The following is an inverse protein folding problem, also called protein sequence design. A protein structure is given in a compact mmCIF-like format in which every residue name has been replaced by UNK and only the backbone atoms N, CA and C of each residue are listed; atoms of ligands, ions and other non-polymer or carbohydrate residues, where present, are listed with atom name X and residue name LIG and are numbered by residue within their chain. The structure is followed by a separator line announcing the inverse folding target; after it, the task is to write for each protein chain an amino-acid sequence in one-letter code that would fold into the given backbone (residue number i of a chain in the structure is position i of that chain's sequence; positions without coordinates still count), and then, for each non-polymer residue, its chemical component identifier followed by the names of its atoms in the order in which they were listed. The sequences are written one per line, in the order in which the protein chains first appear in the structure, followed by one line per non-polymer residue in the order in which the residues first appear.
data_IF_849133610873
#
_entry.id   IF_849133610873
#
_cell.length_a   1.000
_cell.length_b   1.000
_cell.length_c   1.000
_cell.angle_alpha   90.00
_cell.angle_beta   90.00
_cell.angle_gamma   90.00
#
_symmetry.space_group_name_H-M   'P 1'
#
loop_
_entity.id
_entity.type
_entity.pdbx_description
1 polymer ?
#
# COMPACT_ATOMS: atom_id res chain seq x y z
N UNK A 1 -14.88 -4.91 15.22
CA UNK A 1 -13.52 -4.27 15.24
C UNK A 1 -12.61 -4.23 13.70
N UNK A 2 -12.12 -5.59 13.87
CA UNK A 2 -11.46 -6.25 12.81
C UNK A 2 -11.81 -5.66 11.31
N UNK A 3 -13.34 -5.53 10.95
CA UNK A 3 -13.37 -4.92 9.84
C UNK A 3 -13.28 -3.41 9.97
N UNK A 4 -13.11 -2.29 10.72
CA UNK A 4 -12.71 -1.17 10.64
C UNK A 4 -11.33 -0.54 10.70
N UNK A 5 -10.63 -1.67 10.91
CA UNK A 5 -8.83 -1.47 11.01
C UNK A 5 -8.73 -1.84 9.38
N UNK A 6 -9.28 -2.77 8.77
CA UNK A 6 -9.21 -3.61 7.97
C UNK A 6 -7.98 -4.69 8.26
N UNK A 7 -7.89 -5.29 8.89
CA UNK A 7 -7.48 -6.64 9.82
C UNK A 7 -6.14 -7.20 9.13
N UNK A 8 -7.01 -7.53 7.21
CA UNK A 8 -6.32 -8.28 6.24
C UNK A 8 -4.96 -7.25 5.90
N UNK A 9 -5.48 -6.15 5.69
CA UNK A 9 -4.19 -4.76 5.06
C UNK A 9 -3.06 -5.07 6.35
N UNK A 10 -3.41 -4.77 7.39
CA UNK A 10 -2.43 -4.76 8.45
C UNK A 10 -1.67 -5.77 8.57
N UNK A 11 -2.26 -6.86 8.50
CA UNK A 11 -1.46 -7.81 8.41
C UNK A 11 -0.34 -7.87 7.14
N UNK A 12 -0.42 -7.82 5.97
CA UNK A 12 0.09 -7.14 5.05
C UNK A 12 1.02 -6.58 5.13
N UNK A 13 0.93 -5.32 5.44
CA UNK A 13 1.61 -4.49 6.19
C UNK A 13 2.85 -4.70 7.49
N UNK A 14 2.38 -6.26 8.31
CA UNK A 14 3.53 -6.28 9.16
C UNK A 14 4.29 -7.20 8.50
N UNK A 15 3.67 -8.43 7.26
CA UNK A 15 4.70 -8.99 7.21
C UNK A 15 5.60 -8.55 5.93
N UNK A 16 4.99 -6.87 5.23
CA UNK A 16 6.44 -6.29 4.66
C UNK A 16 7.12 -5.98 5.16
N UNK A 17 7.00 -5.35 6.37
CA UNK A 17 8.05 -4.64 7.23
C UNK A 17 8.46 -5.40 8.03
N UNK A 18 8.41 -7.33 8.13
CA UNK A 18 8.93 -8.35 8.86
C UNK A 18 10.08 -8.57 7.34
N UNK A 19 9.60 -8.76 6.47
CA UNK A 19 10.25 -9.00 5.70
C UNK A 19 11.43 -8.47 4.99
N UNK A 20 10.94 -7.05 5.14
CA UNK A 20 12.41 -6.32 4.37
C UNK A 20 13.07 -6.27 5.52
N UNK A 21 12.82 -5.93 6.94
CA UNK A 21 14.03 -6.52 8.43
C UNK A 21 14.89 -7.96 8.05
N UNK A 22 14.30 -8.76 8.07
CA UNK A 22 14.35 -10.00 7.82
C UNK A 22 15.46 -10.60 6.93
N UNK A 23 14.50 -10.33 5.53
CA UNK A 23 15.10 -10.98 4.17
C UNK A 23 16.11 -10.01 3.72
N UNK A 24 15.73 -8.47 3.73
CA UNK A 24 16.62 -7.52 3.12
C UNK A 24 17.71 -7.10 3.65
N UNK A 25 17.71 -6.73 5.04
CA UNK A 25 18.39 -5.74 5.98
C UNK A 25 19.50 -6.79 6.82
N UNK A 26 18.82 -7.80 7.44
CA UNK A 26 19.26 -8.62 8.41
C UNK A 26 19.11 -10.19 8.34
N UNK A 27 19.66 -10.26 6.62
CA UNK A 27 19.43 -12.01 6.49
C UNK A 27 19.61 -12.56 7.68
N UNK A 28 21.34 -12.74 8.10
CA UNK A 28 22.22 -13.61 8.69
C UNK A 28 21.36 -13.97 9.97
N UNK A 29 20.74 -13.19 10.74
CA UNK A 29 19.83 -13.36 11.91
C UNK A 29 18.26 -13.14 12.02
N UNK A 30 17.74 -14.07 11.14
CA UNK A 30 16.46 -13.11 11.08
C UNK A 30 15.19 -13.36 12.02
N UNK A 31 15.35 -14.58 12.87
CA UNK A 31 14.58 -14.55 14.46
C UNK A 31 15.24 -13.66 15.18
N UNK A 32 16.24 -13.06 15.50
CA UNK A 32 17.01 -12.40 16.52
C UNK A 32 16.62 -10.66 16.21
N UNK A 33 16.64 -10.42 14.29
CA UNK A 33 16.28 -9.15 14.63
C UNK A 33 14.59 -8.76 14.53
N UNK A 34 13.64 -9.86 14.13
CA UNK A 34 12.25 -9.76 14.59
C UNK A 34 11.81 -9.25 15.54
N UNK A 35 12.47 -10.51 16.40
CA UNK A 35 11.97 -10.65 18.05
C UNK A 35 13.21 -8.58 18.71
N UNK A 36 13.67 -8.26 18.13
CA UNK A 36 14.29 -6.57 18.16
C UNK A 36 12.82 -6.20 18.85
N UNK A 37 13.02 -5.80 20.10
CA UNK A 37 12.28 -4.70 20.79
C UNK A 37 12.14 -3.44 19.95
N UNK A 38 13.39 -2.90 19.04
CA UNK A 38 13.03 -1.58 18.38
C UNK A 38 12.57 -1.91 17.47
N UNK A 39 12.46 -3.39 16.45
CA UNK A 39 11.98 -3.53 15.03
C UNK A 39 9.97 -3.81 16.46
N UNK A 40 10.14 -4.49 17.20
CA UNK A 40 8.39 -4.72 17.44
C UNK A 40 7.54 -2.91 17.57
N UNK A 41 8.53 -2.14 18.32
CA UNK A 41 8.28 -0.53 18.73
C UNK A 41 7.44 -0.46 17.31
N UNK A 42 8.94 -0.30 15.99
CA UNK A 42 8.48 0.01 14.89
C UNK A 42 6.91 -0.34 13.87
N UNK A 43 7.32 -1.63 14.81
CA UNK A 43 5.91 -2.41 13.64
C UNK A 43 4.77 -2.08 13.97
N UNK A 44 4.66 -1.87 15.85
CA UNK A 44 3.35 -0.99 15.91
C UNK A 44 3.12 0.24 15.75
N UNK A 45 4.12 1.06 15.73
CA UNK A 45 3.87 2.22 15.65
C UNK A 45 3.38 2.62 14.39
N UNK A 46 4.03 2.00 13.16
CA UNK A 46 3.50 2.20 11.47
C UNK A 46 2.17 1.34 11.65
N UNK A 47 1.21 0.61 12.54
CA UNK A 47 0.62 -0.31 12.19
C UNK A 47 -0.62 0.93 12.82
N UNK A 48 -0.31 1.54 13.73
CA UNK A 48 -0.77 2.75 15.12
C UNK A 48 -1.77 3.61 13.70
N UNK A 49 -0.91 3.98 13.12
CA UNK A 49 -0.68 5.36 12.24
C UNK A 49 -1.45 4.48 10.60
N UNK A 50 -1.11 3.25 10.01
CA UNK A 50 -2.27 2.87 9.57
C UNK A 50 -3.81 2.30 10.02
N UNK A 51 -3.55 2.03 10.85
CA UNK A 51 -5.30 1.86 11.34
C UNK A 51 -5.97 3.35 11.48
N UNK A 52 -5.31 4.02 12.24
CA UNK A 52 -6.37 5.73 12.46
C UNK A 52 -6.20 6.16 11.09
N UNK A 53 -5.28 5.86 9.86
CA UNK A 53 -5.38 5.90 8.42
C UNK A 53 -7.10 5.79 8.27
N UNK A 54 -7.23 4.29 8.53
CA UNK A 54 -8.73 3.63 7.96
C UNK A 54 -9.65 4.33 8.44
N UNK A 55 -9.90 4.72 10.20
CA UNK A 55 -10.33 4.87 10.84
C UNK A 55 -11.33 6.57 10.39
N UNK A 56 -10.17 7.40 9.99
CA UNK A 56 -10.10 8.66 9.31
C UNK A 56 -11.09 8.89 7.86
N UNK A 57 -10.70 7.68 7.15
CA UNK A 57 -11.72 7.70 5.98
C UNK A 57 -12.34 7.00 5.88
N UNK A 58 -12.82 6.01 6.91
CA UNK A 58 -14.23 5.02 7.03
C UNK A 58 -15.30 6.79 7.73
N UNK A 59 -14.55 7.32 8.74
CA UNK A 59 -15.41 8.69 9.29
C UNK A 59 -15.77 9.52 8.15
N UNK A 60 -14.97 10.23 7.18
CA UNK A 60 -15.35 11.17 5.93
C UNK A 60 -15.89 10.02 4.67
N UNK A 61 -15.95 8.88 4.55
CA UNK A 61 -16.59 8.02 3.84
C UNK A 61 -18.09 7.82 3.67
N UNK A 62 -18.65 8.01 5.05
CA UNK A 62 -20.19 7.38 5.28
C UNK A 62 -20.99 7.44 4.41
N UNK A 63 -21.14 8.31 3.81
CA UNK A 63 -22.03 8.53 2.80
C UNK A 63 -21.52 8.02 1.29
N UNK A 64 -20.17 8.16 0.95
CA UNK A 64 -19.77 7.65 -0.35
C UNK A 64 -19.88 6.14 -0.31
N UNK A 65 -19.66 5.20 1.07
CA UNK A 65 -19.64 4.25 0.56
C UNK A 65 -21.14 3.75 1.31
N UNK A 66 -21.62 4.41 1.35
CA UNK A 66 -23.74 3.99 1.73
C UNK A 66 -23.91 3.60 0.45
N UNK A 67 -23.75 4.23 -0.28
CA UNK A 67 -23.53 4.26 -1.79
C UNK A 67 -23.20 3.02 -2.40
N UNK A 68 -21.42 2.89 -2.39
CA UNK A 68 -20.31 2.02 -3.19
C UNK A 68 -20.32 0.64 -2.48
N UNK A 69 -20.32 0.30 -0.94
CA UNK A 69 -20.23 -0.57 -0.63
C UNK A 69 -21.30 -0.44 1.13
N UNK A 70 -22.39 -1.12 0.79
CA UNK A 70 -23.49 -0.61 1.97
C UNK A 70 -23.19 -1.72 2.90
N UNK A 71 -23.03 -2.58 2.69
CA UNK A 71 -22.72 -3.90 3.61
C UNK A 71 -21.90 -3.65 4.37
N UNK A 72 -19.91 -2.83 4.19
CA UNK A 72 -19.35 -2.83 5.08
C UNK A 72 -19.34 -1.34 6.05
N UNK A 73 -20.20 -0.63 6.31
CA UNK A 73 -20.69 0.51 7.28
C UNK A 73 -20.40 0.11 8.52
N UNK A 74 -19.23 0.19 9.18
CA UNK A 74 -19.13 0.29 10.22
C UNK A 74 -18.86 1.91 11.02
N UNK A 75 -18.72 2.92 10.54
CA UNK A 75 -18.75 4.65 11.23
C UNK A 75 -20.01 4.88 10.87
N UNK A 76 -20.69 4.97 12.39
CA UNK A 76 -22.49 5.98 12.26
C UNK A 76 -23.31 4.64 11.99
N UNK A 77 -22.97 3.41 11.83
CA UNK A 77 -23.91 1.84 12.65
C UNK A 77 -23.46 1.11 13.61
N UNK A 78 -22.04 1.23 13.67
CA UNK A 78 -21.71 -0.16 14.93
C UNK A 78 -21.00 1.03 16.12
N UNK A 79 -19.92 1.44 15.11
CA UNK A 79 -19.15 3.00 15.76
C UNK A 79 -19.52 4.56 15.88
N UNK A 80 -19.98 5.14 16.54
CA UNK A 80 -20.62 6.40 17.26
C UNK A 80 -18.85 7.72 16.12
N UNK A 81 -19.40 8.37 15.64
CA UNK A 81 -18.20 9.28 14.80
C UNK A 81 -17.22 9.90 16.21
N UNK A 82 -17.85 10.05 17.28
CA UNK A 82 -17.42 11.10 18.46
C UNK A 82 -15.81 9.96 18.45
N UNK A 83 -16.64 8.31 18.92
CA UNK A 83 -14.89 7.31 19.17
C UNK A 83 -14.79 6.76 17.89
N UNK A 84 -14.64 7.15 16.76
CA UNK A 84 -14.04 6.78 16.04
C UNK A 84 -13.13 8.16 16.01
N UNK A 85 -13.51 9.70 15.65
CA UNK A 85 -12.39 10.33 15.85
C UNK A 85 -11.36 10.52 16.81
N UNK A 86 -11.76 9.76 17.97
CA UNK A 86 -10.84 9.45 19.30
C UNK A 86 -9.65 8.99 19.17
N UNK A 87 -10.30 7.71 18.49
CA UNK A 87 -9.52 6.17 18.32
C UNK A 87 -8.46 7.07 16.99
N UNK A 88 -8.81 7.71 16.59
CA UNK A 88 -8.03 7.88 15.15
C UNK A 88 -6.85 9.07 15.71
N UNK A 89 -7.10 10.12 16.80
CA UNK A 89 -6.21 10.84 17.51
C UNK A 89 -5.84 9.98 18.27
N UNK A 90 -5.80 9.39 18.97
CA UNK A 90 -5.33 7.96 19.87
C UNK A 90 -4.01 7.17 19.27
N UNK A 91 -4.58 7.15 17.87
CA UNK A 91 -3.78 6.06 17.28
C UNK A 91 -2.52 6.63 16.60
N UNK A 92 -2.88 7.91 16.06
CA UNK A 92 -2.13 8.84 15.67
C UNK A 92 -0.86 8.90 16.49
N UNK A 93 -1.09 9.48 17.63
CA UNK A 93 -0.44 10.06 18.59
C UNK A 93 0.47 8.90 19.53
N UNK A 94 -0.11 8.00 19.51
CA UNK A 94 1.21 6.70 19.78
C UNK A 94 1.09 6.49 18.77
N UNK A 95 1.10 6.03 17.56
CA UNK A 95 2.49 5.82 16.44
C UNK A 95 3.55 6.84 16.42
N UNK A 96 3.00 8.01 15.95
CA UNK A 96 4.37 8.94 15.91
C UNK A 96 4.50 9.22 17.34
N UNK A 97 4.79 9.03 18.74
CA UNK A 97 5.34 8.82 20.03
C UNK A 97 6.14 8.01 19.76
N UNK A 98 5.81 6.47 19.41
CA UNK A 98 6.70 5.34 19.72
C UNK A 98 7.86 5.45 18.32
N UNK A 99 7.33 6.04 17.52
CA UNK A 99 8.57 6.10 16.14
C UNK A 99 9.08 7.31 16.51
N UNK A 100 9.27 8.24 17.00
CA UNK A 100 9.96 9.62 17.70
C UNK A 100 10.98 9.32 18.73
N UNK A 101 9.77 7.79 20.01
CA UNK A 101 10.40 7.52 21.05
C UNK A 101 12.00 6.48 20.44
N UNK A 102 12.10 6.02 19.12
CA UNK A 102 13.14 5.34 18.54
C UNK A 102 13.93 5.97 17.37
N UNK A 103 13.49 7.14 17.09
CA UNK A 103 14.68 8.48 16.36
C UNK A 103 13.19 9.47 16.14
N UNK A 104 13.96 10.68 16.04
CA UNK A 104 13.19 11.65 15.65
C UNK A 104 12.86 12.19 14.42
N UNK A 105 13.98 11.40 13.47
CA UNK A 105 13.77 11.35 11.88
C UNK A 105 12.22 10.27 11.73
N UNK A 106 12.30 9.01 12.33
CA UNK A 106 10.93 8.22 12.44
C UNK A 106 9.77 8.88 12.77
N UNK A 107 10.05 9.28 13.74
CA UNK A 107 8.62 10.83 14.55
C UNK A 107 8.27 11.35 13.14
N UNK A 108 8.89 11.58 12.84
CA UNK A 108 8.72 12.82 11.86
C UNK A 108 8.24 12.51 10.71
N UNK A 109 8.62 11.19 9.78
CA UNK A 109 7.86 10.67 8.83
C UNK A 109 6.64 10.25 9.40
N UNK A 110 6.30 9.22 9.80
CA UNK A 110 5.16 9.29 10.97
C UNK A 110 3.84 10.13 11.05
N UNK A 111 4.64 11.16 11.48
CA UNK A 111 3.53 12.30 11.80
C UNK A 111 3.28 12.74 10.52
N UNK A 112 4.20 13.05 9.20
CA UNK A 112 3.93 13.47 7.77
C UNK A 112 3.08 12.28 7.08
N UNK A 113 3.08 11.28 7.47
CA UNK A 113 2.18 9.93 7.10
C UNK A 113 0.80 10.18 7.67
N UNK A 114 0.88 10.48 9.41
CA UNK A 114 -0.59 10.23 9.62
C UNK A 114 -1.16 11.79 9.60
N UNK A 115 -0.41 13.08 8.96
CA UNK A 115 -1.02 14.35 8.40
C UNK A 115 -1.58 13.71 6.64
N UNK A 116 -0.71 13.18 6.30
CA UNK A 116 -1.43 12.99 4.94
C UNK A 116 -2.36 12.21 4.71
N UNK A 117 -2.30 11.49 5.39
CA UNK A 117 -3.82 10.45 5.89
C UNK A 117 -4.97 11.30 5.98
N UNK A 118 -4.82 12.45 6.97
CA UNK A 118 -6.03 13.01 6.98
C UNK A 118 -6.14 14.10 6.03
N UNK A 119 -4.97 14.72 5.52
CA UNK A 119 -5.08 15.56 4.25
C UNK A 119 -5.93 14.28 3.30
N UNK A 120 -5.60 13.41 2.69
CA UNK A 120 -6.09 12.85 2.15
C UNK A 120 -7.83 12.08 2.74
N UNK A 121 -7.91 12.40 3.36
CA UNK A 121 -9.46 11.33 3.85
C UNK A 121 -10.14 13.27 3.85
N UNK A 122 -9.64 14.20 3.98
CA UNK A 122 -10.85 15.42 3.88
C UNK A 122 -10.66 15.96 2.78
N UNK A 123 -9.69 15.87 1.88
CA UNK A 123 -9.59 16.33 0.63
C UNK A 123 -8.68 15.82 -0.35
N UNK A 124 -7.91 15.09 -0.34
CA UNK A 124 -7.10 14.82 -1.57
C UNK A 124 -7.53 13.95 -2.55
N UNK A 125 -8.03 12.64 -1.44
CA UNK A 125 -9.07 11.53 -2.55
C UNK A 125 -9.84 12.25 -3.40
N UNK A 126 -10.60 13.63 -3.27
CA UNK A 126 -11.24 14.19 -4.04
C UNK A 126 -11.04 14.93 -4.95
N UNK A 127 -9.31 14.57 -5.61
CA UNK A 127 -8.52 15.64 -6.56
C UNK A 127 -8.31 14.14 -7.52
N UNK A 128 -8.29 14.37 -8.87
CA UNK A 128 -7.51 13.49 -9.77
C UNK A 128 -6.34 13.33 -9.55
N UNK A 129 -5.93 12.53 -9.28
CA UNK A 129 -4.19 11.51 -9.23
C UNK A 129 -3.24 12.09 -7.62
N UNK A 130 -3.90 13.08 -7.31
CA UNK A 130 -3.33 13.01 -5.91
C UNK A 130 -3.85 12.56 -5.11
N UNK A 131 -4.98 11.74 -4.75
CA UNK A 131 -5.65 10.91 -3.84
C UNK A 131 -4.68 9.42 -3.75
N UNK A 132 -4.68 9.06 -5.47
CA UNK A 132 -3.81 8.07 -5.02
C UNK A 132 -2.06 7.90 -5.10
N UNK A 133 -1.74 9.07 -5.53
CA UNK A 133 -0.75 9.02 -5.35
C UNK A 133 -0.10 9.48 -3.40
N UNK A 134 -0.73 10.05 -2.78
CA UNK A 134 -0.82 10.31 -1.26
C UNK A 134 -0.69 8.95 -1.12
N UNK A 135 -1.67 7.75 -1.12
CA UNK A 135 -1.66 6.50 -0.88
C UNK A 135 -0.69 5.51 -1.15
N UNK A 136 -0.08 6.17 -2.41
CA UNK A 136 0.93 4.73 -3.22
C UNK A 136 2.40 5.67 -2.23
N UNK A 137 2.80 6.99 -1.76
CA UNK A 137 3.74 7.69 -1.19
C UNK A 137 3.52 6.70 0.58
N UNK A 138 2.22 6.63 0.84
CA UNK A 138 2.58 6.02 2.32
C UNK A 138 3.10 4.73 2.06
N UNK A 139 2.68 4.10 1.04
CA UNK A 139 2.74 2.37 1.03
C UNK A 139 4.44 2.52 1.09
N UNK A 140 4.85 3.13 -0.06
CA UNK A 140 6.66 3.12 -0.33
C UNK A 140 7.18 3.08 0.43
N UNK A 141 7.01 4.69 1.78
CA UNK A 141 7.49 4.96 3.21
C UNK A 141 7.44 3.85 3.85
N UNK A 142 6.41 3.15 4.00
CA UNK A 142 5.89 2.00 5.02
C UNK A 142 7.41 0.90 4.74
N UNK A 143 7.44 0.87 3.13
CA UNK A 143 8.74 -0.52 2.82
C UNK A 143 10.10 0.13 3.41
N UNK A 144 10.30 1.58 3.29
CA UNK A 144 11.12 2.33 3.94
C UNK A 144 11.59 2.00 5.32
N UNK A 145 10.67 2.23 6.20
CA UNK A 145 10.61 2.27 7.65
C UNK A 145 11.91 1.57 8.45
N UNK A 146 11.82 0.04 8.09
CA UNK A 146 12.94 -0.54 8.55
C UNK A 146 14.42 -0.09 7.96
N UNK A 147 14.16 0.54 6.89
CA UNK A 147 15.67 0.67 6.31
C UNK A 147 16.29 1.93 6.90
N UNK A 148 15.45 3.23 7.48
CA UNK A 148 15.40 4.51 7.89
C UNK A 148 15.53 4.17 9.23
N UNK A 149 15.23 3.24 10.07
CA UNK A 149 15.46 2.46 11.25
C UNK A 149 17.00 1.98 11.66
N UNK A 150 17.75 1.21 10.83
CA UNK A 150 18.87 0.52 10.87
C UNK A 150 19.78 1.63 9.82
N UNK A 151 19.84 1.82 8.86
CA UNK A 151 20.63 2.89 7.61
C UNK A 151 22.09 1.79 7.38
N UNK A 152 21.12 1.25 6.61
CA UNK A 152 21.81 -0.44 6.23
C UNK A 152 22.43 -0.03 4.67
N UNK A 153 21.85 1.13 3.79
CA UNK A 153 22.03 1.11 2.34
C UNK A 153 21.83 0.57 1.73
N UNK A 154 20.94 -0.54 1.91
CA UNK A 154 20.58 -1.53 1.16
C UNK A 154 19.59 -1.27 0.00
N UNK A 155 20.50 -1.14 -1.17
CA UNK A 155 19.76 0.08 -2.44
C UNK A 155 18.28 -1.28 -2.92
N UNK A 156 18.41 -2.38 -2.96
CA UNK A 156 17.00 -3.25 -2.88
C UNK A 156 15.52 -2.99 -2.02
N UNK A 157 15.56 -2.29 -0.80
CA UNK A 157 14.57 -1.56 -0.36
C UNK A 157 13.92 -0.59 -1.23
N UNK A 158 14.48 0.13 -1.77
CA UNK A 158 14.36 1.17 -2.30
C UNK A 158 13.39 0.41 -3.59
N UNK A 159 13.95 -0.33 -4.56
CA UNK A 159 13.49 -1.12 -5.67
C UNK A 159 12.16 -1.64 -5.30
N UNK A 160 11.87 -1.79 -3.91
CA UNK A 160 10.55 -2.65 -3.44
C UNK A 160 9.92 -1.60 -3.21
N UNK A 161 10.51 -0.54 -1.90
CA UNK A 161 9.29 0.72 -1.90
C UNK A 161 8.89 1.35 -3.63
N UNK A 162 9.93 1.12 -4.43
CA UNK A 162 9.18 2.05 -5.94
C UNK A 162 7.94 1.10 -6.30
N UNK A 163 8.64 -0.40 -6.21
CA UNK A 163 7.38 -1.53 -6.66
C UNK A 163 5.97 -1.25 -6.01
N UNK A 164 6.00 -0.73 -4.83
CA UNK A 164 5.18 -0.64 -4.27
C UNK A 164 3.92 0.54 -4.15
N UNK A 165 5.11 1.41 -4.34
CA UNK A 165 4.23 2.57 -4.54
C UNK A 165 3.18 2.74 -6.25
N UNK A 166 4.30 2.17 -7.38
CA UNK A 166 3.51 2.10 -8.46
C UNK A 166 2.52 1.38 -8.62
N UNK A 167 2.52 -0.05 -7.80
CA UNK A 167 1.47 -1.05 -7.85
C UNK A 167 0.27 -0.50 -7.00
N UNK A 168 0.36 0.61 -6.04
CA UNK A 168 -0.81 1.14 -5.14
C UNK A 168 -1.32 1.93 -6.14
N UNK A 169 -0.97 2.78 -6.78
CA UNK A 169 -0.74 3.55 -8.02
C UNK A 169 -2.16 3.26 -8.68
N UNK A 170 -1.37 2.48 -9.68
CA UNK A 170 -2.62 1.45 -10.30
C UNK A 170 -3.45 1.28 -9.62
N UNK A 171 -3.13 0.08 -8.46
CA UNK A 171 -4.44 0.26 -7.61
C UNK A 171 -5.50 1.21 -7.09
N UNK A 172 -5.03 1.95 -6.58
CA UNK A 172 -6.26 3.00 -6.51
C UNK A 172 -6.83 4.14 -7.98
N UNK A 173 -6.34 3.68 -8.68
CA UNK A 173 -6.82 4.07 -9.89
C UNK A 173 -8.03 3.41 -10.27
N UNK A 174 -7.75 2.18 -10.20
CA UNK A 174 -8.59 1.10 -10.64
C UNK A 174 -9.62 1.10 -9.76
N UNK A 175 -9.49 1.13 -8.77
CA UNK A 175 -10.60 1.79 -7.85
C UNK A 175 -11.84 2.81 -7.90
N UNK A 176 -10.62 3.46 -8.53
CA UNK A 176 -11.62 4.99 -8.82
C UNK A 176 -12.75 5.00 -10.11
N UNK A 177 -12.52 3.81 -10.10
CA UNK A 177 -13.50 3.43 -11.76
C UNK A 177 -14.24 2.71 -11.17
N UNK A 178 -14.17 1.77 -10.40
CA UNK A 178 -14.95 0.96 -9.61
C UNK A 178 -15.58 1.55 -8.43
N UNK A 179 -15.48 2.77 -7.87
CA UNK A 179 -15.90 3.37 -7.26
C UNK A 179 -16.67 4.92 -7.10
N UNK A 180 -16.64 4.83 -9.04
CA UNK A 180 -17.15 6.27 -9.81
C UNK A 180 -18.86 6.36 -9.46
N UNK A 181 -19.23 5.56 -9.21
CA UNK A 181 -20.96 5.95 -8.88
C UNK A 181 -21.14 6.56 -7.76
N UNK A 182 -20.38 6.25 -6.39
CA UNK A 182 -20.35 6.55 -5.36
C UNK A 182 -19.65 8.27 -5.54
N UNK A 183 -18.77 8.11 -5.85
CA UNK A 183 -17.58 9.39 -6.06
C UNK A 183 -18.64 10.63 -6.88
N UNK A 184 -18.93 10.32 -8.50
CA UNK A 184 -19.66 11.34 -8.73
C UNK A 184 -20.91 11.52 -7.94
N UNK A 185 -21.47 11.29 -7.02
CA UNK A 185 -22.16 11.90 -6.03
C UNK A 185 -21.96 13.02 -5.07
N UNK A 186 -20.70 12.88 -5.26
CA UNK A 186 -20.43 13.72 -3.51
C UNK A 186 -19.21 14.23 -3.90
N UNK A 187 -19.17 15.08 -5.12
CA UNK A 187 -18.26 16.29 -5.47
C UNK A 187 -16.99 15.78 -5.77
N UNK A 188 -16.27 14.21 -6.04
CA UNK A 188 -15.05 13.64 -6.06
C UNK A 188 -14.56 14.28 -7.66
N UNK A 189 -13.74 14.81 -7.96
CA UNK A 189 -13.27 14.83 -9.10
C UNK A 189 -12.30 13.85 -9.59
N UNK A 190 -12.09 12.74 -9.35
CA UNK A 190 -11.03 11.71 -9.73
C UNK A 190 -10.84 11.36 -10.91
N UNK A 191 -9.69 10.63 -11.48
CA UNK A 191 -9.37 11.03 -13.22
C UNK A 191 -10.67 9.86 -13.67
N UNK A 192 -11.85 9.20 -13.50
CA UNK A 192 -12.46 8.59 -14.26
C UNK A 192 -13.90 9.47 -14.76
N UNK A 193 -14.24 10.31 -13.70
CA UNK A 193 -15.08 11.90 -13.24
C UNK A 193 -14.59 12.60 -13.99
N UNK A 194 -13.58 13.27 -14.20
CA UNK A 194 -12.80 14.23 -14.87
C UNK A 194 -12.62 13.94 -16.65
N UNK A 195 -11.66 12.81 -16.67
CA UNK A 195 -11.54 12.49 -17.64
C UNK A 195 -11.87 11.03 -18.42
N UNK A 196 -12.74 10.49 -17.87
CA UNK A 196 -13.20 9.32 -18.01
C UNK A 196 -12.43 7.93 -18.40
N UNK A 197 -13.48 7.02 -18.22
CA UNK A 197 -12.50 5.48 -18.19
C UNK A 197 -11.33 5.27 -18.88
N UNK A 198 -11.76 5.56 -20.25
CA UNK A 198 -10.70 5.08 -21.07
C UNK A 198 -9.71 5.84 -20.98
N UNK A 199 -9.46 7.25 -20.57
CA UNK A 199 -8.02 7.96 -20.46
C UNK A 199 -7.83 7.76 -19.18
N UNK A 200 -8.69 7.19 -17.91
CA UNK A 200 -8.35 7.07 -16.57
C UNK A 200 -6.92 5.30 -17.12
N UNK A 201 -7.81 4.66 -17.65
CA UNK A 201 -6.85 3.00 -18.01
C UNK A 201 -5.34 3.46 -18.74
N UNK A 202 -5.15 4.19 -19.60
CA UNK A 202 -4.41 4.86 -20.21
C UNK A 202 -3.25 5.17 -18.97
N UNK A 203 -3.65 6.40 -17.92
CA UNK A 203 -2.77 7.28 -17.06
C UNK A 203 -2.46 5.39 -16.10
N UNK A 204 -3.46 4.43 -15.72
CA UNK A 204 -3.04 3.19 -14.92
C UNK A 204 -1.68 2.51 -15.73
N UNK A 205 -2.47 2.30 -17.21
CA UNK A 205 -0.97 1.79 -17.99
C UNK A 205 0.05 2.38 -18.21
N UNK A 206 0.33 3.68 -17.86
CA UNK A 206 1.88 4.02 -17.84
C UNK A 206 2.75 3.64 -16.14
N UNK A 207 1.79 4.07 -15.28
CA UNK A 207 2.53 3.44 -13.71
C UNK A 207 2.79 1.61 -13.90
N UNK A 208 1.40 0.93 -14.41
CA UNK A 208 2.03 -0.54 -14.39
C UNK A 208 3.06 -0.46 -15.47
N UNK A 209 3.06 -0.12 -16.91
CA UNK A 209 4.34 -0.29 -17.85
C UNK A 209 5.94 -0.12 -17.06
N UNK A 210 5.98 1.25 -15.93
CA UNK A 210 7.05 0.99 -15.39
C UNK A 210 7.38 0.43 -14.26
N UNK A 211 6.14 -0.42 -13.97
CA UNK A 211 6.24 -1.12 -12.87
C UNK A 211 7.10 -2.93 -13.43
N UNK A 212 6.29 -2.80 -14.13
CA UNK A 212 6.65 -3.94 -15.20
C UNK A 212 8.15 -4.03 -15.83
N UNK A 213 8.92 -2.71 -16.49
CA UNK A 213 9.71 -2.42 -16.58
C UNK A 213 11.09 -2.77 -15.32
N UNK A 214 10.47 -1.83 -14.49
CA UNK A 214 11.30 -2.21 -13.13
C UNK A 214 11.61 -3.65 -12.19
N UNK A 215 9.86 -4.69 -12.37
CA UNK A 215 10.08 -5.84 -12.42
C UNK A 215 11.14 -6.68 -13.19
N UNK A 216 11.08 -6.54 -14.75
CA UNK A 216 11.68 -7.03 -15.90
C UNK A 216 13.38 -6.51 -15.34
N UNK A 217 13.84 -5.51 -15.07
CA UNK A 217 15.03 -5.17 -15.09
C UNK A 217 15.50 -6.02 -13.56
N UNK A 218 15.00 -6.00 -12.44
CA UNK A 218 15.23 -6.68 -10.93
C UNK A 218 15.16 -8.52 -11.56
N UNK A 219 14.67 -8.71 -12.69
CA UNK A 219 14.72 -10.27 -13.36
C UNK A 219 15.84 -10.71 -14.15
N UNK A 220 15.99 -9.95 -14.91
CA UNK A 220 17.42 -10.12 -15.42
C UNK A 220 18.59 -9.66 -14.84
N UNK A 221 18.70 -8.97 -13.58
CA UNK A 221 19.47 -9.03 -13.13
C UNK A 221 19.51 -10.15 -12.29
N UNK A 222 18.51 -10.97 -11.58
CA UNK A 222 18.69 -11.72 -10.79
C UNK A 222 19.19 -13.16 -11.40
N UNK A 223 18.71 -13.33 -12.90
CA UNK A 223 19.00 -14.30 -13.96
C UNK A 223 20.53 -14.00 -13.76
N UNK A 224 20.88 -13.05 -14.38
CA UNK A 224 22.48 -12.42 -14.79
C UNK A 224 23.40 -12.85 -13.90
N UNK A 225 23.22 -12.99 -12.30
CA UNK A 225 23.79 -13.16 -11.26
C UNK A 225 23.41 -14.56 -10.49
N UNK A 226 23.05 -15.64 -11.57
CA UNK A 226 22.60 -17.00 -10.94
C UNK A 226 21.66 -17.47 -9.85
N UNK A 227 21.09 -16.04 -9.55
CA UNK A 227 19.63 -16.59 -8.78
C UNK A 227 18.59 -16.68 -9.35
N UNK A 228 18.63 -18.38 -10.09
CA UNK A 228 17.53 -18.93 -10.86
C UNK A 228 16.21 -18.57 -10.05
N UNK A 229 16.29 -18.92 -8.53
CA UNK A 229 14.99 -18.73 -7.91
C UNK A 229 13.96 -17.69 -7.79
N UNK A 230 15.05 -17.09 -6.96
CA UNK A 230 14.56 -15.47 -7.32
C UNK A 230 13.94 -14.70 -8.72
N UNK A 231 14.79 -15.21 -9.56
CA UNK A 231 14.70 -14.51 -11.67
C UNK A 231 13.31 -15.76 -11.76
N UNK A 232 13.23 -16.74 -11.56
CA UNK A 232 12.41 -17.74 -11.91
C UNK A 232 10.65 -17.27 -11.17
N UNK A 233 10.99 -16.92 -9.61
CA UNK A 233 9.75 -16.20 -9.02
C UNK A 233 9.35 -15.10 -9.47
N UNK A 234 10.23 -13.96 -9.67
CA UNK A 234 9.96 -12.92 -10.34
C UNK A 234 9.27 -13.17 -11.72
N UNK A 235 9.72 -13.77 -12.12
CA UNK A 235 9.49 -14.02 -14.26
C UNK A 235 7.75 -14.45 -14.01
N UNK A 236 7.76 -16.11 -13.15
CA UNK A 236 6.36 -16.36 -13.02
C UNK A 236 5.11 -16.07 -12.16
N UNK A 237 5.84 -15.55 -10.77
CA UNK A 237 4.86 -14.90 -9.56
C UNK A 237 4.10 -13.65 -10.10
N UNK A 238 5.24 -12.71 -10.21
CA UNK A 238 5.42 -10.94 -10.67
C UNK A 238 4.70 -10.53 -11.91
N UNK A 239 6.28 -10.70 -12.75
CA UNK A 239 6.06 -10.50 -14.03
C UNK A 239 4.74 -10.92 -14.98
N UNK A 240 4.68 -12.46 -15.04
CA UNK A 240 3.88 -12.96 -15.84
C UNK A 240 1.90 -12.24 -14.95
N UNK A 241 1.89 -12.66 -14.16
CA UNK A 241 1.00 -11.72 -13.50
C UNK A 241 0.71 -10.53 -14.25
N UNK A 242 1.68 -9.34 -13.80
CA UNK A 242 1.69 -8.04 -14.38
C UNK A 242 1.19 -7.66 -15.65
N UNK A 243 1.64 -8.86 -16.57
CA UNK A 243 1.06 -8.74 -18.24
C UNK A 243 -0.07 -9.11 -17.85
N UNK A 244 -0.32 -10.14 -17.29
CA UNK A 244 -1.91 -10.37 -17.40
C UNK A 244 -3.03 -9.23 -16.98
N UNK A 245 -2.40 -8.65 -15.84
CA UNK A 245 -2.87 -7.30 -15.12
C UNK A 245 -3.39 -6.50 -16.50
N UNK A 246 -2.10 -6.30 -17.60
CA UNK A 246 -2.48 -5.34 -18.29
C UNK A 246 -3.43 -5.70 -19.59
N UNK A 247 -3.28 -6.53 -19.66
CA UNK A 247 -4.17 -7.14 -20.68
C UNK A 247 -5.63 -7.46 -19.85
N UNK A 248 -5.99 -8.03 -18.89
CA UNK A 248 -7.14 -7.21 -18.16
C UNK A 248 -7.38 -6.02 -18.40
N UNK A 249 -6.73 -4.98 -17.89
CA UNK A 249 -7.01 -3.48 -18.22
C UNK A 249 -7.48 -2.97 -19.19
N UNK A 250 -6.73 -2.99 -20.79
CA UNK A 250 -7.21 -3.47 -21.61
C UNK A 250 -8.59 -3.41 -22.18
N UNK A 251 -9.08 -4.53 -21.30
CA UNK A 251 -10.48 -5.41 -21.70
C UNK A 251 -11.88 -4.75 -20.53
N UNK A 252 -11.36 -4.00 -19.22
CA UNK A 252 -11.54 -3.78 -18.95
C UNK A 252 -12.97 -2.45 -19.01
N UNK A 253 -14.41 -3.01 -18.57
CA UNK A 253 -15.27 -2.02 -18.90
C UNK A 253 -16.10 -1.74 -18.25
N UNK A 254 -16.58 -2.98 -17.37
CA UNK A 254 -17.54 -2.88 -16.35
C UNK A 254 -16.76 -3.20 -14.92
N UNK A 255 -17.89 -2.52 -13.94
CA UNK A 255 -17.39 -2.58 -12.35
C UNK A 255 -16.85 -3.77 -12.14
N UNK A 256 -17.19 -4.65 -12.38
CA UNK A 256 -16.60 -6.09 -12.15
C UNK A 256 -15.52 -6.45 -12.56
N UNK A 257 -14.90 -5.70 -13.63
CA UNK A 257 -13.56 -6.18 -14.10
C UNK A 257 -12.46 -5.35 -13.15
N UNK A 258 -13.35 -4.22 -13.29
CA UNK A 258 -12.03 -3.48 -12.18
C UNK A 258 -11.76 -4.03 -10.62
N UNK A 259 -12.96 -4.22 -9.97
CA UNK A 259 -12.78 -5.10 -8.55
C UNK A 259 -12.30 -6.47 -9.13
N UNK A 260 -12.04 -7.18 -10.03
CA UNK A 260 -11.10 -8.55 -10.31
C UNK A 260 -9.51 -7.70 -10.24
N UNK A 261 -9.90 -6.77 -11.25
CA UNK A 261 -8.08 -6.02 -11.12
C UNK A 261 -7.59 -5.53 -9.89
N UNK A 262 -8.57 -5.28 -9.33
CA UNK A 262 -7.53 -4.86 -8.15
C UNK A 262 -7.85 -5.63 -6.70
N UNK A 263 -8.46 -6.83 -6.99
CA UNK A 263 -8.19 -8.52 -6.72
C UNK A 263 -6.48 -9.03 -7.09
N UNK A 264 -6.13 -9.02 -8.71
CA UNK A 264 -4.80 -9.07 -8.87
C UNK A 264 -4.14 -8.27 -8.35
N UNK A 265 -4.09 -7.33 -8.42
CA UNK A 265 -3.20 -6.19 -7.45
C UNK A 265 -2.70 -6.75 -6.47
N UNK A 266 -3.49 -7.25 -5.71
CA UNK A 266 -3.54 -7.54 -4.14
C UNK A 266 -2.77 -8.75 -4.05
N UNK A 267 -3.16 -9.87 -4.96
CA UNK A 267 -1.99 -11.15 -5.16
C UNK A 267 -0.80 -11.29 -5.54
N UNK A 268 -0.57 -10.05 -6.61
CA UNK A 268 0.93 -9.42 -7.26
C UNK A 268 1.31 -8.80 -6.29
N UNK A 269 0.83 -8.11 -5.32
CA UNK A 269 1.27 -7.30 -3.70
C UNK A 269 1.64 -8.37 -3.07
N UNK A 270 1.08 -9.72 -2.70
CA UNK A 270 1.80 -10.22 -2.09
C UNK A 270 2.64 -11.22 -2.72
N UNK A 271 3.17 -11.66 -3.75
CA UNK A 271 3.72 -12.29 -4.32
C UNK A 271 5.55 -11.78 -4.96
N UNK A 272 4.87 -10.16 -4.75
CA UNK A 272 6.31 -9.25 -4.46
C UNK A 272 6.99 -9.10 -3.11
N UNK A 273 6.12 -9.25 -2.32
CA UNK A 273 6.71 -9.37 -0.54
C UNK A 273 7.14 -10.56 -0.20
N UNK A 274 6.95 -11.47 -0.75
CA UNK A 274 7.28 -12.86 -0.66
C UNK A 274 8.57 -13.18 -1.42
N UNK A 275 8.74 -12.58 -2.48
CA UNK A 275 9.98 -12.30 -3.49
C UNK A 275 11.07 -12.30 -2.38
N UNK A 276 11.14 -11.13 -1.17
CA UNK A 276 12.19 -10.83 -0.24
C UNK A 276 12.55 -11.95 0.49
N UNK A 277 11.76 -13.24 0.66
CA UNK A 277 12.34 -14.47 1.32
C UNK A 277 12.97 -15.08 0.42
N UNK A 278 13.46 -14.72 -0.96
CA UNK A 278 14.41 -15.58 -1.65
C UNK A 278 15.53 -14.81 -2.05
N UNK A 279 15.57 -13.67 -1.81
CA UNK A 279 17.05 -12.54 -1.99
C UNK A 279 18.14 -13.54 -1.23
N UNK A 280 17.50 -14.08 0.11
CA UNK A 280 18.39 -14.49 0.91
C UNK A 280 19.38 -15.78 0.80
N UNK A 281 18.04 -16.95 0.34
CA UNK A 281 18.34 -18.51 0.44
C UNK A 281 19.15 -18.90 -0.38
N UNK A 282 19.82 -17.86 -1.28
CA UNK A 282 21.19 -18.48 -2.15
C UNK A 282 22.28 -17.86 -2.07
N UNK A 283 23.05 -17.77 -0.66
CA UNK A 283 24.24 -17.48 -0.97
C UNK A 283 25.31 -18.31 -1.42
#
# INVERSE_FOLDING_TARGET
MAQLIRLPNLLMMLLCLALVRAGLLQPAQPLRTLLDWRFGVLAVAALCVAAAGYIINDYYDVKIDAINRPGRLVVGRVVNRRRAMLAHMLLSGVGVGLSGLLSPLLGLVNLGSALLLWGYSVRFKRVALVGNVSIATLTGALVLLPELQLRTGVVSVWQYALAAFLLTVVREIVKDVEDMRGDAQHDCHTLPIVWGVARTKWVAGLFLAALVALVAGACGHALTHSRLVLGGWLLLAVLGPLLWLGRLLLRADRRRHFAQLSRWCKGIMLAGVLSMLLVEVLR
#
